data_IF_250754479288
#
_entry.id   IF_250754479288
#
_cell.length_a   1.000
_cell.length_b   1.000
_cell.length_c   1.000
_cell.angle_alpha   90.00
_cell.angle_beta   90.00
_cell.angle_gamma   90.00
#
_symmetry.space_group_name_H-M   'P 1'
#
loop_
_entity.id
_entity.type
_entity.pdbx_description
1 polymer ?
#
# COMPACT_ATOMS: atom_id res chain seq x y z
N UNK A 1 -2.43 0.26 -24.51
CA UNK A 1 -3.20 0.90 -23.54
C UNK A 1 -3.09 2.20 -23.67
N UNK A 2 -4.32 2.99 -23.08
CA UNK A 2 -4.47 4.37 -23.30
C UNK A 2 -3.23 5.49 -22.71
N UNK A 3 -2.35 5.09 -22.57
CA UNK A 3 -1.31 6.65 -21.91
C UNK A 3 -1.97 7.16 -20.78
N UNK A 4 -2.89 6.77 -20.23
CA UNK A 4 -3.89 7.91 -18.72
C UNK A 4 -2.42 7.83 -17.61
N UNK A 5 -2.00 8.86 -17.36
CA UNK A 5 -1.24 8.92 -15.98
C UNK A 5 -2.10 9.31 -15.38
N UNK A 6 -1.95 8.68 -13.88
CA UNK A 6 -2.99 9.04 -12.76
C UNK A 6 -2.05 9.90 -11.37
N UNK A 7 -2.04 11.19 -11.36
CA UNK A 7 -1.29 11.76 -10.04
C UNK A 7 -2.01 12.23 -9.42
N UNK A 8 -1.35 11.95 -7.76
CA UNK A 8 -1.68 12.50 -6.68
C UNK A 8 -1.84 14.00 -6.43
N UNK A 9 -2.79 14.63 -6.04
CA UNK A 9 -3.03 16.32 -5.79
C UNK A 9 -2.77 16.57 -4.53
N UNK A 10 -2.36 17.18 -4.10
CA UNK A 10 -2.21 17.96 -3.06
C UNK A 10 -2.86 18.72 -2.05
N UNK A 11 -3.40 18.31 -1.02
CA UNK A 11 -4.98 19.50 -0.58
C UNK A 11 -6.05 18.30 -0.70
N UNK A 12 -7.26 18.89 -0.49
CA UNK A 12 -8.70 18.25 -0.27
C UNK A 12 -9.03 17.89 -2.29
N UNK A 13 -8.15 17.99 -3.01
CA UNK A 13 -8.43 17.62 -4.32
C UNK A 13 -8.14 16.72 -5.01
N UNK A 14 -8.30 15.56 -4.24
CA UNK A 14 -8.20 14.04 -4.59
C UNK A 14 -6.72 13.39 -5.53
N UNK A 15 -6.78 12.81 -6.65
CA UNK A 15 -5.95 12.50 -7.74
C UNK A 15 -6.82 13.02 -8.92
N UNK A 16 -5.97 13.33 -9.95
CA UNK A 16 -6.39 13.62 -11.18
C UNK A 16 -6.08 12.37 -12.15
N UNK A 17 -6.56 12.12 -13.21
CA UNK A 17 -6.55 11.38 -14.99
C UNK A 17 -6.33 12.57 -16.16
N UNK A 18 -4.71 12.30 -16.21
CA UNK A 18 -4.37 13.24 -17.75
C UNK A 18 -4.34 12.06 -18.95
N UNK A 19 -4.11 12.21 -19.97
CA UNK A 19 -3.69 12.05 -21.38
C UNK A 19 -1.80 12.19 -21.00
N UNK A 20 -1.45 11.07 -21.77
CA UNK A 20 0.00 11.50 -22.09
C UNK A 20 0.68 12.91 -23.06
N UNK A 21 -0.29 13.57 -23.10
CA UNK A 21 -0.58 15.03 -23.74
C UNK A 21 -0.35 16.22 -22.81
N UNK A 22 -1.10 15.83 -21.75
CA UNK A 22 -1.52 16.52 -20.57
C UNK A 22 -2.91 16.84 -20.38
N UNK A 23 -4.22 16.25 -21.39
CA UNK A 23 -5.38 16.99 -21.39
C UNK A 23 -6.20 15.96 -19.95
N UNK A 24 -6.39 16.53 -19.11
CA UNK A 24 -7.38 16.32 -18.25
C UNK A 24 -8.50 15.83 -18.66
N UNK A 25 -8.56 14.70 -18.12
CA UNK A 25 -10.14 13.89 -18.58
C UNK A 25 -11.10 13.34 -16.97
N UNK A 26 -10.66 13.67 -15.78
CA UNK A 26 -11.43 13.87 -14.62
C UNK A 26 -10.64 15.02 -13.94
N UNK A 27 -11.00 15.95 -13.03
CA UNK A 27 -10.32 16.76 -12.43
C UNK A 27 -11.06 16.30 -10.72
N UNK A 28 -10.03 16.20 -10.12
CA UNK A 28 -10.72 16.10 -8.55
C UNK A 28 -11.37 14.53 -8.61
N UNK A 29 -11.32 13.34 -8.93
CA UNK A 29 -11.14 12.14 -8.51
C UNK A 29 -11.13 11.85 -6.68
N UNK A 30 -12.00 11.41 -6.48
CA UNK A 30 -12.00 11.59 -4.54
C UNK A 30 -12.74 12.71 -4.04
N UNK A 31 -13.08 13.69 -4.46
CA UNK A 31 -13.91 15.01 -4.25
C UNK A 31 -14.53 14.99 -2.73
N UNK A 32 -14.01 15.24 -1.86
CA UNK A 32 -14.45 15.54 -0.34
C UNK A 32 -13.81 14.51 0.55
N UNK A 33 -12.81 13.93 -0.29
CA UNK A 33 -11.83 13.54 0.85
C UNK A 33 -10.64 14.58 0.85
N UNK A 34 -10.02 14.34 1.90
CA UNK A 34 -8.53 14.89 2.13
C UNK A 34 -7.43 14.59 1.02
N UNK A 35 -6.19 14.55 1.58
CA UNK A 35 -4.95 14.79 0.68
C UNK A 35 -5.04 12.73 -0.05
N UNK A 36 -4.40 12.36 -0.86
CA UNK A 36 -3.85 11.25 -1.29
C UNK A 36 -2.69 10.78 -0.68
N UNK A 37 -3.00 9.87 0.19
CA UNK A 37 -1.51 9.70 1.09
C UNK A 37 -0.27 9.52 0.38
N UNK A 38 -0.15 8.77 -1.00
CA UNK A 38 0.90 8.76 -1.83
C UNK A 38 0.48 8.44 -2.87
N UNK A 39 0.82 6.99 -3.40
CA UNK A 39 0.60 6.96 -4.99
C UNK A 39 -0.38 5.71 -5.51
N UNK A 40 -1.29 5.76 -6.29
CA UNK A 40 -2.10 5.05 -6.37
C UNK A 40 -1.57 3.70 -7.09
N UNK A 41 -2.00 2.57 -6.77
CA UNK A 41 -2.16 1.47 -7.57
C UNK A 41 -2.76 1.20 -8.34
N UNK A 42 -2.59 -0.08 -9.31
CA UNK A 42 -3.51 0.36 -11.09
C UNK A 42 -3.50 -1.34 -11.44
N UNK A 43 -4.53 -1.96 -11.47
CA UNK A 43 -5.00 -3.47 -11.55
C UNK A 43 -4.63 -3.27 -13.44
N UNK A 44 -4.79 -4.83 -13.77
CA UNK A 44 -4.64 -5.60 -15.30
C UNK A 44 -5.39 -4.85 -15.90
N UNK A 45 -6.77 -4.53 -15.06
CA UNK A 45 -8.43 -4.03 -15.88
C UNK A 45 -8.21 -2.07 -16.00
N UNK A 46 -7.69 -1.47 -15.73
CA UNK A 46 -7.18 -0.28 -15.23
C UNK A 46 -8.17 0.23 -14.15
N UNK A 47 -8.49 -0.55 -13.27
CA UNK A 47 -8.79 0.01 -11.91
C UNK A 47 -8.01 0.71 -11.47
N UNK A 48 -8.38 1.42 -10.21
CA UNK A 48 -7.23 2.63 -9.77
C UNK A 48 -7.52 2.31 -8.06
N UNK A 49 -6.69 2.01 -7.51
CA UNK A 49 -6.86 1.87 -6.14
C UNK A 49 -6.28 3.40 -5.11
N UNK A 50 -6.64 4.05 -4.31
CA UNK A 50 -6.14 5.16 -4.27
C UNK A 50 -6.29 5.14 -2.21
N UNK A 51 -5.42 5.33 -1.45
CA UNK A 51 -5.42 5.47 0.18
C UNK A 51 -5.54 7.46 0.38
N UNK A 52 -6.56 7.58 0.65
CA UNK A 52 -6.36 9.06 1.16
C UNK A 52 -5.86 9.24 2.56
N UNK A 53 -5.25 10.30 3.23
CA UNK A 53 -4.70 10.53 4.09
C UNK A 53 -5.56 10.36 5.45
N UNK A 54 -6.74 10.58 5.80
CA UNK A 54 -7.64 10.28 6.75
C UNK A 54 -8.24 8.61 6.70
N UNK A 55 -7.66 7.67 5.95
CA UNK A 55 -7.67 6.67 6.27
C UNK A 55 -8.81 5.75 5.59
N UNK A 56 -8.86 6.48 4.41
CA UNK A 56 -9.51 5.58 3.67
C UNK A 56 -9.64 5.22 2.66
N UNK A 57 -9.51 3.72 1.75
CA UNK A 57 -9.24 3.49 0.59
C UNK A 57 -10.44 3.19 -0.52
N UNK A 58 -10.73 4.04 -1.75
CA UNK A 58 -11.44 3.99 -2.58
C UNK A 58 -10.34 3.26 -4.39
N UNK A 59 -11.24 2.42 -4.61
CA UNK A 59 -11.50 2.07 -6.60
C UNK A 59 -12.21 2.61 -6.86
N UNK A 60 -11.10 2.78 -8.62
CA UNK A 60 -12.17 3.97 -9.04
C UNK A 60 -12.10 3.00 -10.58
N UNK A 61 -12.76 3.13 -11.60
CA UNK A 61 -12.66 2.25 -13.04
C UNK A 61 -12.02 3.27 -13.97
N UNK A 62 -11.39 2.49 -14.76
CA UNK A 62 -10.54 3.46 -16.35
C UNK A 62 -11.26 4.73 -16.93
N UNK A 63 -13.20 5.14 -16.04
CA UNK A 63 -13.24 6.00 -16.62
C UNK A 63 -13.18 6.96 -15.42
N UNK A 64 -12.72 6.88 -14.14
CA UNK A 64 -12.95 7.65 -13.24
C UNK A 64 -13.88 7.56 -11.55
N UNK A 65 -15.03 6.62 -12.40
CA UNK A 65 -16.23 6.47 -11.95
C UNK A 65 -16.13 5.77 -10.30
N UNK A 66 -16.47 5.95 -9.26
CA UNK A 66 -15.84 5.39 -8.10
C UNK A 66 -16.53 4.47 -8.07
N UNK A 67 -16.21 2.64 -7.77
CA UNK A 67 -16.57 1.71 -7.79
C UNK A 67 -16.85 1.04 -6.59
N UNK A 68 -16.08 1.72 -5.25
CA UNK A 68 -15.76 1.12 -3.73
C UNK A 68 -15.32 2.28 -3.08
N UNK A 69 -15.19 2.46 -1.47
CA UNK A 69 -14.67 2.93 -0.58
C UNK A 69 -14.55 1.80 0.37
N UNK A 70 -13.69 2.02 1.40
CA UNK A 70 -13.74 1.37 2.35
C UNK A 70 -12.81 2.02 3.55
N UNK A 71 -13.12 2.26 4.91
CA UNK A 71 -14.71 2.13 5.14
C UNK A 71 -15.50 3.00 4.44
N UNK A 72 -17.00 2.40 4.28
CA UNK A 72 -17.57 3.18 4.16
C UNK A 72 -18.18 4.60 5.12
N UNK A 73 -18.01 4.46 5.59
CA UNK A 73 -17.99 5.56 6.96
C UNK A 73 -16.87 5.25 8.11
N UNK A 74 -16.29 6.76 8.56
CA UNK A 74 -15.16 6.44 9.44
C UNK A 74 -14.05 6.42 8.88
N UNK A 75 -13.38 6.05 9.35
CA UNK A 75 -12.01 6.07 9.09
C UNK A 75 -11.28 4.28 9.23
N UNK A 76 -10.00 3.80 9.26
CA UNK A 76 -9.44 2.97 9.23
C UNK A 76 -8.41 3.35 10.24
N UNK A 77 -7.64 4.66 10.28
CA UNK A 77 -6.35 4.75 11.01
C UNK A 77 -6.00 5.98 9.78
N UNK A 78 -4.77 6.53 10.06
CA UNK A 78 -4.27 7.28 9.19
C UNK A 78 -3.29 6.98 8.24
N UNK A 79 -3.34 7.26 7.04
CA UNK A 79 -2.28 6.76 5.93
C UNK A 79 -1.64 7.71 5.16
N UNK A 80 -0.47 8.08 5.51
CA UNK A 80 0.34 9.27 5.26
C UNK A 80 2.06 8.91 4.25
N UNK A 81 2.11 7.60 4.64
CA UNK A 81 3.90 7.35 3.50
C UNK A 81 3.34 6.18 3.22
N UNK A 82 2.30 5.16 3.41
CA UNK A 82 2.63 4.07 2.53
C UNK A 82 1.07 3.89 1.38
N UNK A 83 1.52 3.78 0.00
CA UNK A 83 0.23 3.74 -1.05
C UNK A 83 -0.49 1.95 -0.54
N UNK A 84 -1.53 1.66 -1.69
CA UNK A 84 -2.08 0.42 -1.22
C UNK A 84 -1.26 -0.66 -1.97
N UNK A 85 -1.21 -1.81 -1.97
CA UNK A 85 -0.57 -2.77 -2.53
C UNK A 85 -1.18 -3.84 -3.68
N UNK A 86 -0.89 -4.44 -4.44
CA UNK A 86 -1.73 -5.34 -4.97
C UNK A 86 -1.60 -7.01 -4.92
N UNK A 87 -2.12 -7.81 -4.25
CA UNK A 87 -1.81 -9.32 -4.59
C UNK A 87 -1.85 -10.14 -5.82
N UNK A 88 -1.30 -11.27 -5.91
CA UNK A 88 -1.68 -11.48 -7.77
C UNK A 88 -3.09 -12.03 -7.50
N UNK A 89 -4.21 -12.59 -6.44
CA UNK A 89 -5.32 -12.63 -6.01
C UNK A 89 -6.40 -11.77 -6.96
N UNK A 90 -5.68 -10.10 -6.56
CA UNK A 90 -6.78 -8.72 -6.47
C UNK A 90 -6.85 -8.73 -4.94
N UNK A 91 -6.10 -9.06 -3.82
CA UNK A 91 -6.46 -8.66 -3.23
C UNK A 91 -5.62 -7.33 -2.51
N UNK A 92 -6.29 -6.11 -1.96
CA UNK A 92 -5.59 -4.53 -1.81
C UNK A 92 -5.69 -4.91 -0.19
N UNK A 93 -3.80 -4.59 -0.11
CA UNK A 93 -3.39 -4.15 0.91
C UNK A 93 -2.92 -2.84 1.73
N UNK A 94 -3.31 -2.67 2.66
CA UNK A 94 -2.93 -1.06 2.71
C UNK A 94 -2.40 -1.24 4.71
N UNK A 95 -1.38 -0.41 4.70
CA UNK A 95 -0.90 0.12 5.95
C UNK A 95 -1.51 1.25 6.71
N UNK A 96 -1.73 1.02 8.11
CA UNK A 96 -2.26 2.30 8.74
C UNK A 96 -1.05 2.73 10.67
N UNK A 97 -1.70 4.20 10.48
CA UNK A 97 -1.18 4.99 11.48
C UNK A 97 -2.10 4.71 12.56
N UNK A 98 -1.45 5.66 13.47
CA UNK A 98 -2.77 5.81 14.57
C UNK A 98 -3.97 6.66 14.13
N UNK A 99 -5.08 5.95 15.18
CA UNK A 99 -5.39 5.49 16.48
C UNK A 99 -5.03 4.19 16.04
N UNK A 100 -5.11 3.26 14.51
CA UNK A 100 -5.21 1.79 14.79
C UNK A 100 -4.33 1.16 13.53
N UNK A 101 -3.36 1.54 14.15
CA UNK A 101 -2.22 0.81 13.46
C UNK A 101 -2.02 -0.46 12.99
N UNK A 102 -2.47 -1.02 11.86
CA UNK A 102 -3.13 -2.24 11.10
C UNK A 102 -2.42 -2.47 9.82
N UNK A 103 -2.18 -3.33 9.38
CA UNK A 103 -2.57 -4.19 7.97
C UNK A 103 -4.08 -4.26 7.59
N UNK A 104 -4.50 -3.86 6.80
CA UNK A 104 -6.26 -4.35 6.36
C UNK A 104 -5.56 -4.84 4.62
N UNK A 105 -5.97 -5.70 4.85
CA UNK A 105 -6.55 -6.75 3.37
C UNK A 105 -7.86 -6.44 3.35
N UNK A 106 -8.38 -5.54 1.82
CA UNK A 106 -9.88 -5.90 0.84
C UNK A 106 -9.38 -6.71 -0.26
N UNK A 107 -10.69 -7.37 -0.62
CA UNK A 107 -11.24 -8.09 -1.60
C UNK A 107 -10.97 -6.79 -2.79
N UNK A 108 -10.97 -7.33 -4.10
CA UNK A 108 -11.10 -6.52 -5.04
C UNK A 108 -12.55 -5.51 -5.17
N UNK A 109 -13.40 -6.26 -4.35
CA UNK A 109 -14.51 -5.69 -4.61
C UNK A 109 -15.16 -4.69 -3.38
N UNK A 110 -13.85 -4.25 -2.48
CA UNK A 110 -14.28 -3.61 -0.70
C UNK A 110 -14.52 -4.31 0.12
N UNK A 111 -14.55 -5.86 0.16
CA UNK A 111 -15.12 -5.76 1.65
C UNK A 111 -13.58 -6.35 2.48
N UNK A 112 -13.35 -6.18 3.99
CA UNK A 112 -12.38 -6.51 4.21
C UNK A 112 -12.51 -8.09 4.50
N UNK A 113 -10.96 -8.64 4.18
CA UNK A 113 -10.81 -9.87 4.37
C UNK A 113 -10.19 -10.01 5.71
N UNK A 114 -9.15 -8.98 6.37
CA UNK A 114 -9.14 -9.37 7.49
C UNK A 114 -8.18 -8.07 7.74
N UNK A 115 -7.84 -8.21 9.29
CA UNK A 115 -6.83 -7.21 9.45
C UNK A 115 -5.95 -7.91 10.92
N UNK A 116 -4.87 -6.87 10.45
CA UNK A 116 -3.29 -7.36 11.08
C UNK A 116 -3.16 -6.31 12.16
N UNK A 117 -3.31 -6.50 13.66
CA UNK A 117 -3.16 -4.69 14.15
C UNK A 117 -1.65 -5.13 14.78
N UNK A 118 -0.76 -3.42 14.77
CA UNK A 118 0.19 -3.40 14.93
C UNK A 118 0.12 -2.82 16.06
N UNK A 119 1.75 -3.10 17.24
CA UNK A 119 1.77 -1.81 18.27
C UNK A 119 2.57 -0.69 17.76
N UNK A 120 3.15 -0.99 16.82
CA UNK A 120 3.64 0.67 16.13
C UNK A 120 2.65 0.87 14.88
N UNK A 121 3.21 2.04 14.55
CA UNK A 121 2.52 2.40 12.96
C UNK A 121 3.00 2.07 11.90
N UNK A 122 2.07 1.73 10.92
CA UNK A 122 2.53 1.30 9.96
C UNK A 122 2.38 1.94 8.55
N UNK A 123 3.41 2.81 8.63
CA UNK A 123 3.69 4.23 7.40
C UNK A 123 4.23 3.37 6.03
N UNK A 124 4.25 2.26 5.47
CA UNK A 124 5.25 1.70 4.73
C UNK A 124 4.14 1.01 3.63
N UNK A 125 4.51 0.66 2.56
CA UNK A 125 3.32 0.36 1.44
C UNK A 125 3.99 -1.09 1.36
N UNK A 126 2.66 -2.11 1.35
CA UNK A 126 3.42 -3.65 1.77
C UNK A 126 3.96 -4.28 0.34
N UNK A 127 5.31 -4.97 0.68
CA UNK A 127 5.40 -5.54 -0.55
C UNK A 127 4.85 -7.13 -0.55
N UNK A 128 4.70 -7.93 -1.59
CA UNK A 128 3.99 -9.18 -1.70
C UNK A 128 4.77 -10.18 -2.43
N UNK A 129 5.34 -11.29 -2.29
CA UNK A 129 6.16 -12.10 -2.66
C UNK A 129 5.28 -13.49 -3.60
N UNK A 130 6.15 -13.70 -4.33
CA UNK A 130 5.40 -14.79 -5.40
C UNK A 130 4.76 -16.18 -4.13
N UNK A 131 4.36 -16.19 -2.93
CA UNK A 131 4.02 -16.84 -2.38
C UNK A 131 2.51 -16.56 -1.43
N UNK A 132 2.01 -15.44 -2.01
CA UNK A 132 0.77 -14.27 -1.56
C UNK A 132 1.39 -14.04 0.18
N UNK A 133 2.88 -13.85 0.66
CA UNK A 133 3.20 -13.35 2.01
C UNK A 133 3.29 -12.48 1.65
N UNK A 134 2.79 -11.36 2.48
CA UNK A 134 2.88 -9.82 2.62
C UNK A 134 4.11 -9.12 4.06
N UNK A 135 5.04 -8.57 3.11
CA UNK A 135 6.32 -7.88 3.92
C UNK A 135 6.35 -6.30 4.25
N UNK A 136 5.69 -6.17 5.44
CA UNK A 136 5.72 -4.99 6.20
C UNK A 136 6.88 -4.36 6.87
N UNK A 137 7.07 -3.37 7.13
CA UNK A 137 8.01 -2.56 7.78
C UNK A 137 7.17 -1.77 9.18
N UNK A 138 7.34 -1.92 9.84
CA UNK A 138 6.96 -0.65 11.02
C UNK A 138 7.77 0.65 11.88
N UNK A 139 7.12 1.18 12.25
CA UNK A 139 8.09 2.44 12.89
C UNK A 139 8.88 2.31 13.90
N UNK A 140 9.18 0.86 14.74
CA UNK A 140 9.83 0.84 15.71
C UNK A 140 10.66 -0.21 15.19
N UNK A 141 10.78 -0.08 13.87
CA UNK A 141 12.13 -1.10 13.06
C UNK A 141 11.83 -2.72 12.99
N UNK A 142 10.67 -2.90 13.06
CA UNK A 142 10.19 -3.90 12.84
C UNK A 142 10.02 -4.50 11.42
N UNK A 143 10.75 -5.30 11.05
CA UNK A 143 10.51 -6.14 10.03
C UNK A 143 9.62 -7.18 9.72
N UNK A 144 8.25 -7.38 9.09
CA UNK A 144 7.15 -8.38 9.30
C UNK A 144 6.89 -9.19 7.93
N UNK A 145 6.60 -10.68 7.76
CA UNK A 145 6.28 -11.00 7.05
C UNK A 145 4.44 -12.08 7.39
N UNK A 146 3.46 -11.52 6.95
CA UNK A 146 2.05 -11.83 7.01
C UNK A 146 1.85 -13.21 6.11
N UNK A 147 1.09 -14.53 6.43
CA UNK A 147 0.60 -15.42 5.84
C UNK A 147 -0.78 -13.98 4.82
N UNK A 148 -0.89 -15.01 3.68
CA UNK A 148 -2.26 -14.49 3.18
C UNK A 148 -3.27 -14.31 3.79
N UNK A 149 -3.56 -15.04 5.06
CA UNK A 149 -4.60 -15.06 5.84
C UNK A 149 -4.37 -14.20 6.81
N UNK A 150 -3.39 -13.39 7.18
CA UNK A 150 -3.36 -11.99 7.98
C UNK A 150 -2.51 -12.39 9.21
N UNK A 151 -2.21 -13.84 9.53
CA UNK A 151 -1.35 -14.76 10.71
C UNK A 151 0.24 -13.72 10.36
N UNK A 152 0.82 -14.21 11.51
CA UNK A 152 2.22 -13.55 11.25
C UNK A 152 3.17 -14.53 11.31
N UNK A 153 3.56 -14.82 10.62
CA UNK A 153 5.09 -15.94 9.62
C UNK A 153 5.98 -15.44 10.34
N UNK A 154 6.40 -14.02 10.48
CA UNK A 154 7.60 -14.07 10.80
C UNK A 154 7.56 -12.35 11.04
N UNK A 155 8.71 -12.23 11.93
CA UNK A 155 8.91 -10.42 13.05
C UNK A 155 9.90 -11.18 13.15
N UNK A 156 11.29 -9.67 13.22
CA UNK A 156 12.23 -9.22 13.65
C UNK A 156 12.13 -7.74 13.42
N UNK A 157 13.21 -6.99 14.74
CA UNK A 157 13.56 -5.83 15.13
C UNK A 157 14.89 -5.94 14.35
N UNK A 158 15.06 -4.86 13.71
CA UNK A 158 16.11 -4.38 12.35
C UNK A 158 16.85 -3.30 13.32
N UNK A 159 16.22 -2.43 13.95
CA UNK A 159 17.16 -1.12 13.93
C UNK A 159 15.71 -0.65 15.04
N UNK A 160 15.98 1.09 15.31
CA UNK A 160 15.18 1.73 15.96
C UNK A 160 13.88 1.99 15.44
N UNK A 161 14.36 2.29 14.14
CA UNK A 161 12.78 2.67 12.87
C UNK A 161 13.02 1.99 11.71
N UNK A 162 11.59 2.02 10.94
CA UNK A 162 12.30 1.93 9.54
C UNK A 162 11.05 2.83 8.85
N UNK A 163 11.25 3.69 8.12
CA UNK A 163 10.51 4.07 6.99
C UNK A 163 10.48 3.92 5.34
N UNK A 164 11.16 3.21 5.29
CA UNK A 164 11.07 2.69 3.90
C UNK A 164 10.12 1.07 3.34
N UNK A 165 9.64 1.47 2.52
CA UNK A 165 8.82 -0.02 2.31
C UNK A 165 10.03 -0.94 2.05
N UNK A 166 9.70 -2.30 2.12
CA UNK A 166 10.45 -3.22 1.69
C UNK A 166 10.14 -3.44 0.21
N UNK A 167 11.37 -3.98 -0.61
CA UNK A 167 11.48 -4.71 -1.76
C UNK A 167 11.96 -5.56 -1.88
N UNK A 168 10.97 -6.71 -2.66
CA UNK A 168 11.57 -7.90 -3.52
C UNK A 168 12.12 -7.55 -4.51
N UNK A 169 13.27 -8.30 -4.65
CA UNK A 169 13.98 -8.72 -5.87
C UNK A 169 14.34 -9.73 -6.02
N UNK A 170 14.22 -9.99 -7.40
CA UNK A 170 14.46 -11.55 -7.75
C UNK A 170 15.21 -12.70 -7.21
N UNK A 171 15.00 -13.26 -7.21
CA UNK A 171 15.53 -15.10 -6.61
C UNK A 171 15.34 -14.92 -5.13
N UNK A 172 13.92 -14.34 -4.48
CA UNK A 172 13.52 -13.82 -2.74
C UNK A 172 14.74 -13.09 -2.13
N UNK A 173 15.37 -12.50 -2.33
CA UNK A 173 16.49 -11.09 -1.42
C UNK A 173 15.38 -9.84 -1.59
N UNK A 174 14.79 -9.59 0.06
CA UNK A 174 14.31 -8.72 0.30
C UNK A 174 15.06 -7.29 0.80
N UNK A 175 15.20 -6.49 0.60
CA UNK A 175 15.86 -4.86 0.62
C UNK A 175 15.45 -3.91 1.72
N UNK A 176 15.39 -4.08 2.60
CA UNK A 176 15.38 -2.62 3.88
C UNK A 176 16.60 -1.78 3.95
N UNK A 177 15.36 -0.67 4.08
CA UNK A 177 16.67 0.31 5.43
C UNK A 177 16.12 0.85 6.26
N UNK A 178 17.00 0.76 7.47
CA UNK A 178 16.56 1.17 8.79
C UNK A 178 17.79 1.80 9.53
N UNK A 179 17.38 2.62 10.53
CA UNK A 179 17.95 3.29 11.35
C UNK A 179 18.43 2.94 12.32
N UNK A 180 19.53 2.55 12.73
CA UNK A 180 20.29 1.29 14.15
C UNK A 180 21.19 2.89 14.65
N UNK A 181 21.23 3.40 15.61
CA UNK A 181 21.93 4.21 16.58
C UNK A 181 22.15 5.43 15.43
N UNK A 182 21.28 6.09 14.84
CA UNK A 182 20.98 7.19 14.48
C UNK A 182 21.86 7.04 12.80
N UNK A 183 22.48 6.28 12.40
CA UNK A 183 23.04 5.64 11.35
C UNK A 183 21.63 4.73 10.47
N UNK A 184 21.97 5.38 8.87
CA UNK A 184 20.64 4.19 8.29
C UNK A 184 21.74 3.02 7.91
N UNK A 185 21.32 2.41 7.38
CA UNK A 185 21.55 0.90 7.40
C UNK A 185 20.61 0.54 6.22
N UNK A 186 21.20 -0.68 5.33
CA UNK A 186 20.50 -1.35 4.43
C UNK A 186 21.14 -2.86 4.92
N UNK A 187 19.86 -3.76 4.84
CA UNK A 187 19.66 -5.29 5.04
C UNK A 187 19.02 -6.24 3.98
N UNK A 188 19.58 -6.85 3.32
CA UNK A 188 19.23 -7.84 2.48
C UNK A 188 19.33 -9.10 2.99
N UNK A 189 17.93 -9.44 2.61
CA UNK A 189 17.50 -10.87 3.56
C UNK A 189 17.35 -11.63 2.58
N UNK A 190 17.38 -12.74 2.64
CA UNK A 190 17.40 -14.02 1.85
C UNK A 190 15.66 -14.92 2.56
N UNK A 191 14.59 -14.59 2.15
CA UNK A 191 13.51 -15.28 2.30
C UNK A 191 13.44 -16.68 1.68
N UNK A 192 13.89 -17.03 0.97
CA UNK A 192 13.79 -18.55 0.17
C UNK A 192 12.70 -18.32 -0.46
N UNK A 193 12.36 -17.40 -1.01
CA UNK A 193 11.29 -17.13 -2.00
C UNK A 193 11.85 -17.10 -3.31
N UNK A 194 10.84 -17.27 -4.96
CA UNK A 194 10.96 -17.21 -5.84
C UNK A 194 11.34 -15.42 -6.07
N UNK A 195 10.87 -14.80 -5.62
CA UNK A 195 10.56 -13.43 -6.44
C UNK A 195 9.61 -12.30 -5.42
N UNK A 196 9.06 -11.69 -6.16
CA UNK A 196 7.69 -10.32 -6.00
C UNK A 196 6.80 -11.52 -6.55
N UNK A 197 5.88 -10.93 -5.83
CA UNK A 197 4.20 -11.67 -6.76
C UNK A 197 4.29 -11.21 -7.95
N UNK A 198 3.35 -11.99 -8.94
CA UNK A 198 3.41 -11.49 -10.21
C UNK A 198 2.01 -10.92 -10.48
N UNK A 199 2.31 -9.73 -10.13
CA UNK A 199 0.95 -8.54 -10.01
C UNK A 199 0.43 -7.99 -11.00
N UNK A 200 -0.75 -7.46 -11.21
CA UNK A 200 -0.93 -6.85 -12.49
C UNK A 200 -0.41 -5.43 -12.53
N UNK A 201 0.54 -5.01 -12.16
CA UNK A 201 0.95 -3.48 -12.11
C UNK A 201 2.52 -3.43 -12.03
#
# INVERSE_FOLDING_TARGET
>A
QNGVIYSALSGANGFARTTQDGVNLSPNLGKGNTAVAVYPAIDAQGNVYVAFSEGVVAAYDNQGNELWRYPASGTMGKIDQGGPAIGADGTIYVGTKNPNAQVVALTKGGAKKWSYSSVAEIGTTPAIDSDGNIHICDDDGNYIILNADGTEKYKRQLGSKIWSSPVIADYGIVYVTYEDNGACKLIAIDCGIEGPANSPW
#
